data_IF_051393676937
#
_entry.id   IF_051393676937
#
_cell.length_a   1.000
_cell.length_b   1.000
_cell.length_c   1.000
_cell.angle_alpha   90.00
_cell.angle_beta   90.00
_cell.angle_gamma   90.00
#
_symmetry.space_group_name_H-M   'P 1'
#
loop_
_entity.id
_entity.type
_entity.pdbx_description
1 polymer ?
#
# COMPACT_ATOMS: atom_id res chain seq x y z
N UNK A 1 27.78 48.24 -4.80
CA UNK A 1 26.72 47.82 -4.91
C UNK A 1 26.87 46.26 -5.79
N UNK A 2 25.70 45.72 -5.54
CA UNK A 2 25.01 43.91 -6.21
C UNK A 2 26.28 42.74 -5.94
N UNK A 3 25.17 42.85 -4.20
CA UNK A 3 25.08 41.44 -4.31
C UNK A 3 24.19 40.65 -5.60
N UNK A 4 24.15 39.85 -5.86
CA UNK A 4 23.24 38.35 -6.75
C UNK A 4 23.76 37.38 -6.52
N UNK A 5 23.05 36.81 -6.67
CA UNK A 5 22.45 34.87 -6.07
C UNK A 5 23.49 33.93 -6.88
N UNK A 6 23.94 32.78 -6.43
CA UNK A 6 23.61 31.64 -6.72
C UNK A 6 23.58 30.41 -5.49
N UNK A 7 21.98 30.74 -4.96
CA UNK A 7 21.44 29.81 -4.47
C UNK A 7 20.19 28.99 -4.77
N UNK A 8 20.31 28.66 -5.86
CA UNK A 8 19.82 27.48 -6.75
C UNK A 8 20.18 26.27 -6.70
N UNK A 9 20.25 25.58 -5.84
CA UNK A 9 20.30 23.90 -5.58
C UNK A 9 19.53 22.92 -4.31
N UNK A 10 18.40 23.71 -4.04
CA UNK A 10 17.31 23.53 -3.68
C UNK A 10 16.07 23.06 -3.63
N UNK A 11 15.73 23.03 -4.47
CA UNK A 11 14.60 22.68 -5.13
C UNK A 11 14.62 20.82 -5.72
N UNK A 12 15.37 20.06 -5.73
CA UNK A 12 15.06 19.01 -5.78
C UNK A 12 13.73 18.08 -4.98
N UNK A 13 12.64 18.33 -6.10
CA UNK A 13 11.26 17.88 -5.28
C UNK A 13 11.71 16.22 -4.73
N UNK A 14 11.76 15.96 -2.89
CA UNK A 14 12.04 14.58 -2.62
C UNK A 14 10.79 14.06 -3.23
N UNK A 15 11.14 13.15 -4.34
CA UNK A 15 9.83 12.12 -5.20
C UNK A 15 9.43 11.34 -3.77
N UNK A 16 8.38 11.55 -3.20
CA UNK A 16 8.25 10.33 -2.23
C UNK A 16 8.27 9.54 -3.10
N UNK A 17 9.64 8.04 -3.39
CA UNK A 17 9.43 7.06 -3.41
C UNK A 17 8.26 6.01 -3.01
N UNK A 18 7.41 6.35 -3.64
CA UNK A 18 6.60 5.01 -3.10
C UNK A 18 6.58 3.69 -4.11
N UNK A 19 7.52 2.51 -3.16
CA UNK A 19 7.60 1.45 -4.09
C UNK A 19 6.38 0.40 -3.72
N UNK A 20 6.22 0.31 -5.23
CA UNK A 20 5.64 -0.84 -5.42
C UNK A 20 5.88 -2.04 -5.45
N UNK A 21 5.69 -3.23 -4.69
CA UNK A 21 5.93 -4.64 -4.40
C UNK A 21 4.44 -5.80 -5.01
N UNK A 22 5.07 -6.73 -4.92
CA UNK A 22 4.43 -7.89 -5.32
C UNK A 22 4.12 -9.03 -3.87
N UNK A 23 3.34 -9.52 -3.77
CA UNK A 23 3.20 -11.01 -2.51
C UNK A 23 2.43 -12.06 -2.57
N UNK A 24 2.02 -12.98 -1.66
CA UNK A 24 0.96 -13.44 -1.38
C UNK A 24 0.34 -12.89 0.23
N UNK A 25 -0.74 -12.37 0.31
CA UNK A 25 -1.47 -11.95 1.66
C UNK A 25 -1.60 -13.19 2.13
N UNK A 26 -1.25 -13.70 2.97
CA UNK A 26 -1.21 -14.82 3.95
C UNK A 26 -1.78 -14.84 5.34
N UNK A 27 -2.07 -13.47 6.22
CA UNK A 27 -3.10 -13.60 6.82
C UNK A 27 -3.17 -11.79 7.27
N UNK A 28 -4.49 -11.47 7.49
CA UNK A 28 -5.01 -10.07 7.76
C UNK A 28 -5.69 -9.86 9.23
N UNK A 29 -5.14 -8.87 10.11
CA UNK A 29 -5.97 -9.44 10.98
C UNK A 29 -6.06 -7.44 11.53
N UNK A 30 -7.03 -7.39 11.77
CA UNK A 30 -8.08 -6.46 12.01
C UNK A 30 -8.89 -6.66 13.17
N UNK A 31 -8.51 -5.68 14.51
CA UNK A 31 -8.03 -4.53 14.95
C UNK A 31 -6.43 -4.90 15.60
N UNK A 32 -5.75 -5.62 15.29
CA UNK A 32 -4.34 -6.38 15.17
C UNK A 32 -3.35 -4.92 14.53
N UNK A 33 -4.12 -4.68 13.35
CA UNK A 33 -3.23 -3.61 12.35
C UNK A 33 -2.10 -4.26 11.85
N UNK A 34 -2.20 -5.77 11.69
CA UNK A 34 -0.64 -6.14 11.12
C UNK A 34 -1.37 -7.54 9.65
N UNK A 35 -0.74 -7.33 9.43
CA UNK A 35 -0.62 -8.24 8.22
C UNK A 35 0.72 -8.70 7.75
N UNK A 36 0.24 -10.41 7.46
CA UNK A 36 1.22 -10.95 6.45
C UNK A 36 1.54 -11.33 5.03
N UNK A 37 2.63 -11.12 4.43
CA UNK A 37 2.91 -11.12 3.44
C UNK A 37 3.97 -12.13 2.75
N UNK A 38 4.19 -12.66 1.87
CA UNK A 38 5.29 -14.18 2.08
C UNK A 38 6.05 -14.52 3.35
N UNK A 39 5.49 -14.75 4.26
CA UNK A 39 5.87 -15.01 5.66
C UNK A 39 6.66 -13.47 6.46
N UNK A 40 6.56 -12.41 5.63
CA UNK A 40 6.91 -11.15 6.61
C UNK A 40 5.64 -10.69 7.27
N UNK A 41 5.82 -10.17 8.16
CA UNK A 41 4.84 -9.44 9.44
C UNK A 41 4.88 -8.10 9.26
N UNK A 42 3.78 -7.14 8.66
CA UNK A 42 4.00 -5.86 8.26
C UNK A 42 2.55 -4.74 9.05
N UNK A 43 2.86 -3.89 9.35
CA UNK A 43 1.72 -3.08 10.15
C UNK A 43 1.05 -2.46 8.92
N UNK A 44 -0.21 -2.08 9.42
CA UNK A 44 -1.26 -1.19 8.18
C UNK A 44 -1.96 -0.30 8.92
N UNK A 45 -2.08 0.58 8.40
CA UNK A 45 -2.96 2.19 9.07
C UNK A 45 -4.97 1.67 8.60
N UNK A 46 -5.52 1.60 9.41
CA UNK A 46 -6.94 1.40 9.38
C UNK A 46 -7.31 1.99 8.17
N UNK A 47 -6.50 3.43 8.15
CA UNK A 47 -6.95 4.18 6.33
C UNK A 47 -6.07 3.14 5.12
N UNK A 48 -6.33 2.00 5.41
CA UNK A 48 -5.61 1.50 4.24
C UNK A 48 -6.73 1.09 2.96
N UNK A 49 -5.70 1.81 1.77
CA UNK A 49 -6.60 1.58 0.52
C UNK A 49 -6.48 0.15 0.28
N UNK A 50 -7.72 -0.67 -0.09
CA UNK A 50 -7.81 -2.07 -0.33
C UNK A 50 -8.40 -1.52 -1.80
N UNK A 51 -8.33 -2.46 -3.47
CA UNK A 51 -8.39 -2.16 -4.36
C UNK A 51 -8.68 -3.51 -4.65
N UNK A 52 -9.65 -4.08 -5.73
CA UNK A 52 -10.07 -5.33 -6.10
C UNK A 52 -10.25 -4.72 -7.79
N UNK A 53 -9.34 -5.35 -8.23
CA UNK A 53 -9.57 -5.18 -9.98
C UNK A 53 -9.57 -3.77 -10.43
N UNK A 54 -8.81 -2.99 -9.57
CA UNK A 54 -8.89 -1.07 -9.45
C UNK A 54 -9.92 -0.22 -9.09
N UNK A 55 -10.90 -1.55 -8.32
CA UNK A 55 -11.88 -0.91 -7.76
C UNK A 55 -11.62 -0.60 -6.46
N UNK A 56 -11.95 0.09 -5.46
CA UNK A 56 -11.86 0.30 -4.28
C UNK A 56 -12.73 -0.19 -3.48
N UNK A 57 -12.10 -1.18 -2.29
CA UNK A 57 -13.05 -1.92 -2.00
C UNK A 57 -13.61 -1.63 -0.13
N UNK A 58 -14.07 -2.41 0.34
CA UNK A 58 -14.09 -2.20 1.72
C UNK A 58 -12.83 -3.11 2.50
N UNK A 59 -12.57 -2.98 3.21
CA UNK A 59 -11.03 -3.66 4.43
C UNK A 59 -11.55 -5.23 4.41
N UNK A 60 -12.66 -5.42 5.19
CA UNK A 60 -13.44 -7.08 4.38
C UNK A 60 -12.85 -7.62 3.27
N UNK A 61 -12.87 -7.05 2.59
CA UNK A 61 -12.50 -7.63 0.77
C UNK A 61 -11.46 -8.43 0.92
N UNK A 62 -10.46 -7.66 1.65
CA UNK A 62 -9.02 -8.64 2.08
C UNK A 62 -9.21 -9.90 2.51
N UNK A 63 -8.71 -10.88 1.53
CA UNK A 63 -8.58 -12.48 1.82
C UNK A 63 -7.28 -12.85 1.80
N UNK A 64 -6.94 -13.29 2.60
CA UNK A 64 -5.54 -14.67 2.98
C UNK A 64 -5.55 -15.38 1.59
N UNK A 65 -4.28 -15.90 1.06
CA UNK A 65 -4.02 -16.82 0.15
C UNK A 65 -4.17 -15.95 -0.89
N UNK A 66 -4.28 -14.86 -1.45
CA UNK A 66 -4.41 -14.24 -2.34
C UNK A 66 -3.16 -13.18 -2.85
N UNK A 67 -3.10 -13.37 -4.16
CA UNK A 67 -2.31 -12.40 -4.92
C UNK A 67 -2.43 -11.31 -4.47
N UNK A 68 -1.36 -9.98 -4.27
CA UNK A 68 -1.51 -8.54 -4.02
C UNK A 68 -0.21 -8.19 -4.53
N UNK A 69 -0.48 -6.85 -5.01
CA UNK A 69 -0.13 -5.60 -5.24
C UNK A 69 0.40 -4.36 -3.77
N UNK A 70 0.79 -3.86 -3.26
CA UNK A 70 1.01 -3.07 -2.59
C UNK A 70 2.19 -2.35 -2.09
N UNK A 71 1.82 -1.39 -1.37
CA UNK A 71 2.56 0.22 -1.23
C UNK A 71 3.43 0.14 0.49
N UNK A 72 4.46 0.15 0.20
CA UNK A 72 5.06 0.52 1.86
C UNK A 72 5.37 2.22 1.44
N UNK A 73 4.80 2.78 2.96
CA UNK A 73 5.26 4.04 3.33
C UNK A 73 6.30 3.98 4.59
N UNK A 74 7.08 4.52 4.77
CA UNK A 74 8.07 4.83 5.62
C UNK A 74 7.21 6.23 6.27
N UNK A 75 7.03 6.17 7.70
CA UNK A 75 6.79 7.87 8.43
C UNK A 75 8.60 8.12 8.91
N UNK A 76 7.88 9.45 9.31
CA UNK A 76 9.31 10.06 9.72
C UNK A 76 9.58 9.61 11.02
N UNK A 77 9.06 8.64 12.09
CA UNK A 77 9.41 7.74 12.83
C UNK A 77 10.43 6.41 12.30
N UNK A 78 10.42 5.60 11.04
CA UNK A 78 11.17 5.11 10.46
C UNK A 78 10.66 3.72 10.57
N UNK A 79 9.65 3.76 10.84
CA UNK A 79 8.43 2.43 10.83
C UNK A 79 8.19 2.65 9.38
N UNK A 80 7.66 1.58 8.81
CA UNK A 80 6.99 1.03 7.49
C UNK A 80 5.72 0.23 7.67
N UNK A 81 4.81 0.63 7.18
CA UNK A 81 3.58 0.31 6.86
C UNK A 81 2.98 0.32 5.46
N UNK A 82 2.13 -0.96 5.48
CA UNK A 82 1.33 -1.13 4.17
C UNK A 82 0.61 0.15 4.05
N UNK A 83 0.64 0.93 3.18
CA UNK A 83 -0.94 1.87 2.60
C UNK A 83 -1.75 1.76 2.02
N UNK A 84 -1.45 1.06 0.78
CA UNK A 84 -2.09 0.13 -0.41
C UNK A 84 -1.67 -0.92 -0.49
N UNK A 85 -3.18 -1.92 -0.82
CA UNK A 85 -3.31 -2.97 -1.16
C UNK A 85 -4.22 -3.42 -2.63
N UNK A 86 -3.61 -4.23 -3.77
CA UNK A 86 -4.62 -4.45 -4.51
C UNK A 86 -4.42 -5.58 -5.04
N UNK A 87 -5.69 -6.56 -5.00
CA UNK A 87 -5.51 -7.71 -5.38
C UNK A 87 -5.92 -7.89 -6.79
N UNK A 88 -5.39 -8.99 -7.05
CA UNK A 88 -4.90 -9.48 -8.35
C UNK A 88 -5.62 -10.62 -8.53
N UNK A 89 -7.19 -10.39 -9.03
CA UNK A 89 -8.41 -10.91 -9.39
C UNK A 89 -8.49 -11.61 -10.20
N UNK A 90 -9.08 -12.58 -10.86
CA UNK A 90 -9.46 -13.25 -12.34
C UNK A 90 -10.77 -12.77 -12.29
N UNK A 91 -11.28 -12.09 -13.28
CA UNK A 91 -12.89 -11.97 -13.67
C UNK A 91 -13.84 -12.56 -13.05
N UNK A 92 -13.73 -14.03 -13.02
CA UNK A 92 -14.49 -15.00 -12.40
C UNK A 92 -14.10 -14.91 -11.07
N UNK A 93 -13.38 -14.32 -10.22
CA UNK A 93 -13.26 -14.11 -8.76
C UNK A 93 -13.84 -13.39 -8.64
N UNK A 94 -13.94 -11.70 -9.16
CA UNK A 94 -14.11 -10.52 -9.18
C UNK A 94 -15.77 -10.68 -8.96
N UNK A 95 -16.18 -11.38 -10.20
CA UNK A 95 -17.70 -11.16 -9.95
C UNK A 95 -18.49 -11.09 -8.44
N UNK A 96 -17.79 -12.29 -7.84
CA UNK A 96 -17.98 -12.51 -6.57
C UNK A 96 -18.42 -12.04 -5.31
N UNK A 97 -17.58 -10.66 -5.92
CA UNK A 97 -17.26 -9.52 -4.66
C UNK A 97 -17.90 -8.10 -4.86
N UNK A 98 -18.34 -8.26 -6.58
CA UNK A 98 -19.09 -6.84 -7.04
C UNK A 98 -20.57 -7.50 -6.94
N UNK A 99 -21.43 -8.24 -6.45
CA UNK A 99 -22.20 -8.35 -6.73
C UNK A 99 -23.00 -8.83 -5.16
N UNK A 100 -22.86 -7.60 -3.95
CA UNK A 100 -23.45 -7.82 -2.65
C UNK A 100 -23.65 -6.50 -2.41
#
# INVERSE_FOLDING_TARGET
MKKILVVIALLLPLQAFSQTFSGTLEAFAFPGSTLVIDGVSYKFDPQIKIYVNDTLAPMDAARANQKIDYKIEVRSTGEKFVSEMRFLLTEAEAEKYIVH
#
